data_IF_565159520376
#
_entry.id   IF_565159520376
#
_cell.length_a   1.000
_cell.length_b   1.000
_cell.length_c   1.000
_cell.angle_alpha   90.00
_cell.angle_beta   90.00
_cell.angle_gamma   90.00
#
_symmetry.space_group_name_H-M   'P 1'
#
loop_
_entity.id
_entity.type
_entity.pdbx_description
1 polymer ?
#
# COMPACT_ATOMS: atom_id res chain seq x y z
N UNK A 1 4.43 21.16 -25.36
CA UNK A 1 4.35 21.62 -23.80
C UNK A 1 3.19 21.20 -23.60
N UNK A 2 1.95 21.53 -24.51
CA UNK A 2 0.34 21.59 -23.99
C UNK A 2 0.34 19.89 -23.16
N UNK A 3 1.05 18.61 -23.78
CA UNK A 3 0.59 17.63 -23.36
C UNK A 3 1.62 17.17 -21.98
N UNK A 4 2.81 18.23 -21.71
CA UNK A 4 3.36 17.88 -20.69
C UNK A 4 2.45 18.79 -19.21
N UNK A 5 1.71 20.08 -19.56
CA UNK A 5 1.18 20.70 -18.89
C UNK A 5 -0.28 19.52 -18.09
N UNK A 6 -0.49 19.06 -19.39
CA UNK A 6 -1.87 17.80 -19.49
C UNK A 6 -1.41 16.98 -17.96
N UNK A 7 -0.53 16.35 -18.44
CA UNK A 7 0.00 15.58 -17.45
C UNK A 7 0.11 15.73 -16.65
N UNK A 8 0.80 16.70 -15.88
CA UNK A 8 0.83 17.36 -14.89
C UNK A 8 0.08 17.82 -14.15
N UNK A 9 -1.20 18.30 -14.83
CA UNK A 9 -2.57 18.99 -14.00
C UNK A 9 -2.67 17.89 -13.81
N UNK A 10 -3.10 16.94 -14.39
CA UNK A 10 -3.78 15.57 -14.22
C UNK A 10 -3.16 14.78 -12.98
N UNK A 11 -1.83 14.81 -12.85
CA UNK A 11 -1.25 14.66 -11.62
C UNK A 11 -1.36 15.49 -10.33
N UNK A 12 -1.14 16.45 -10.36
CA UNK A 12 -1.43 17.75 -9.58
C UNK A 12 -2.85 17.16 -8.84
N UNK A 13 -3.87 17.78 -9.96
CA UNK A 13 -5.43 17.52 -9.80
C UNK A 13 -6.01 15.95 -9.19
N UNK A 14 -5.37 15.18 -9.20
CA UNK A 14 -5.75 14.20 -8.73
C UNK A 14 -4.95 13.51 -7.29
N UNK A 15 -3.64 14.14 -6.95
CA UNK A 15 -3.32 14.22 -5.85
C UNK A 15 -4.16 15.38 -4.69
N UNK A 16 -4.22 16.33 -4.93
CA UNK A 16 -4.86 17.32 -4.76
C UNK A 16 -6.62 16.76 -4.33
N UNK A 17 -7.32 16.21 -4.99
CA UNK A 17 -8.45 15.75 -4.75
C UNK A 17 -8.42 14.06 -4.03
N UNK A 18 -7.24 13.18 -4.17
CA UNK A 18 -7.16 12.24 -3.33
C UNK A 18 -7.05 12.12 -2.18
N UNK A 19 -5.29 12.57 -2.21
CA UNK A 19 -4.56 13.19 -0.96
C UNK A 19 -4.81 14.09 -0.08
N UNK A 20 -5.19 14.99 -0.71
CA UNK A 20 -5.95 16.68 -0.04
C UNK A 20 -7.22 16.68 0.29
N UNK A 21 -7.73 15.36 -0.04
CA UNK A 21 -9.44 14.98 0.71
C UNK A 21 -10.39 16.48 -0.44
N UNK A 22 -9.86 16.80 -1.50
CA UNK A 22 -10.39 17.90 -2.13
C UNK A 22 -12.12 17.23 -2.31
N UNK A 23 -11.99 15.81 -3.05
CA UNK A 23 -13.08 15.64 -3.47
C UNK A 23 -14.13 15.11 -2.65
N UNK A 24 -13.66 14.86 -1.28
CA UNK A 24 -15.03 15.37 0.04
C UNK A 24 -15.11 16.63 0.21
N UNK A 25 -14.07 17.57 0.35
CA UNK A 25 -14.07 18.91 0.96
C UNK A 25 -15.04 19.72 -0.13
N UNK A 26 -15.30 19.21 -1.86
CA UNK A 26 -16.29 19.02 -2.29
C UNK A 26 -17.75 18.98 -2.68
N UNK A 27 -18.05 17.81 -1.71
CA UNK A 27 -18.88 17.20 -1.65
C UNK A 27 -19.28 16.50 -2.20
N UNK A 28 -18.59 15.67 -3.08
CA UNK A 28 -18.54 14.53 -4.26
C UNK A 28 -18.79 13.32 -4.01
N UNK A 29 -17.86 13.19 -2.58
CA UNK A 29 -18.13 11.84 -1.86
C UNK A 29 -18.08 12.10 -0.74
N UNK A 30 -18.10 10.98 -0.18
CA UNK A 30 -18.26 11.08 1.55
C UNK A 30 -16.80 10.60 2.51
N UNK A 31 -16.44 9.95 1.57
CA UNK A 31 -15.22 9.21 1.63
C UNK A 31 -13.79 9.07 0.88
N UNK A 32 -12.97 9.16 1.32
CA UNK A 32 -11.27 8.67 0.11
C UNK A 32 -11.23 7.11 0.66
N UNK A 33 -12.09 5.90 0.14
CA UNK A 33 -12.04 4.68 1.15
C UNK A 33 -10.66 4.13 0.19
N UNK A 34 -10.47 3.06 0.86
CA UNK A 34 -9.26 2.14 0.33
C UNK A 34 -9.52 1.99 -1.15
N UNK A 35 -10.90 1.33 -1.32
CA UNK A 35 -10.98 1.15 -2.85
C UNK A 35 -10.50 2.33 -4.03
N UNK A 36 -11.16 3.46 -3.45
CA UNK A 36 -10.78 4.89 -4.09
C UNK A 36 -9.10 5.15 -4.33
N UNK A 37 -8.47 4.95 -3.36
CA UNK A 37 -7.01 4.95 -3.24
C UNK A 37 -6.89 3.81 -4.36
N UNK A 38 -7.12 2.47 -4.18
CA UNK A 38 -6.41 1.57 -5.02
C UNK A 38 -6.66 1.93 -6.61
N UNK A 39 -7.88 2.21 -6.63
CA UNK A 39 -8.12 2.19 -8.22
C UNK A 39 -6.96 3.70 -8.78
N UNK A 40 -7.13 4.83 -7.89
CA UNK A 40 -6.41 6.06 -8.20
C UNK A 40 -5.28 5.49 -8.77
N UNK A 41 -4.41 5.00 -7.45
CA UNK A 41 -2.91 4.51 -7.81
C UNK A 41 -2.21 3.60 -8.98
N UNK A 42 -3.64 2.72 -9.71
CA UNK A 42 -4.02 1.82 -11.07
C UNK A 42 -4.04 3.20 -12.01
N UNK A 43 -4.50 4.10 -12.05
CA UNK A 43 -4.49 5.30 -13.10
C UNK A 43 -3.01 5.63 -13.28
N UNK A 44 -2.88 5.81 -12.25
CA UNK A 44 -1.30 6.67 -12.10
C UNK A 44 -0.33 5.57 -12.62
N UNK A 45 -0.34 4.47 -11.80
CA UNK A 45 0.80 3.76 -12.91
C UNK A 45 0.30 3.56 -14.27
N UNK A 46 -0.79 2.95 -14.92
CA UNK A 46 -1.11 3.13 -16.43
C UNK A 46 -0.51 3.94 -17.17
N UNK A 47 -0.80 5.52 -16.34
CA UNK A 47 -0.56 6.60 -17.05
C UNK A 47 1.27 6.61 -17.08
N UNK A 48 1.66 6.31 -15.79
CA UNK A 48 3.08 5.94 -15.68
C UNK A 48 4.22 5.08 -16.83
N UNK A 49 3.40 3.89 -16.72
CA UNK A 49 3.45 2.41 -18.28
C UNK A 49 3.48 3.34 -19.41
N UNK A 50 2.92 4.30 -19.21
CA UNK A 50 2.59 4.51 -21.19
C UNK A 50 2.79 6.08 -20.97
N UNK A 51 3.88 6.62 -20.34
CA UNK A 51 4.81 7.81 -20.93
C UNK A 51 5.49 7.55 -22.25
N UNK A 52 6.53 6.50 -21.81
CA UNK A 52 7.34 6.14 -22.95
C UNK A 52 6.95 5.98 -24.36
N UNK A 53 6.17 5.42 -24.49
CA UNK A 53 5.09 5.49 -25.30
C UNK A 53 4.37 6.38 -25.98
N UNK A 54 3.86 7.29 -25.51
CA UNK A 54 3.56 9.10 -25.55
C UNK A 54 5.03 9.89 -26.11
N UNK A 55 6.46 9.61 -25.19
CA UNK A 55 7.07 10.00 -25.78
C UNK A 55 7.58 9.91 -27.23
N UNK A 56 7.66 8.57 -26.77
CA UNK A 56 8.18 8.31 -28.43
C UNK A 56 7.45 8.95 -29.90
N UNK A 57 6.06 8.17 -29.63
CA UNK A 57 5.49 8.69 -30.47
C UNK A 57 5.00 9.95 -30.98
N UNK A 58 5.27 11.46 -29.96
CA UNK A 58 5.38 12.32 -30.55
C UNK A 58 6.93 12.72 -30.65
N UNK A 59 7.53 12.36 -30.33
CA UNK A 59 9.48 12.31 -30.88
C UNK A 59 9.33 12.06 -32.41
N UNK A 60 8.29 10.81 -32.92
CA UNK A 60 8.40 10.26 -34.34
C UNK A 60 7.49 12.06 -34.86
N UNK A 61 6.21 12.19 -34.55
CA UNK A 61 5.47 13.34 -35.27
C UNK A 61 6.37 14.19 -35.17
N UNK A 62 7.42 15.15 -34.60
CA UNK A 62 8.31 15.85 -34.33
C UNK A 62 9.54 15.62 -35.55
N UNK A 63 10.04 14.49 -35.51
CA UNK A 63 11.02 14.29 -36.70
C UNK A 63 10.30 14.39 -38.23
N UNK A 64 8.88 14.13 -38.34
CA UNK A 64 8.38 14.08 -39.49
C UNK A 64 7.94 15.83 -40.25
N UNK A 65 7.86 16.68 -38.92
CA UNK A 65 7.65 17.47 -39.15
C UNK A 65 9.44 18.51 -39.13
N UNK A 66 9.34 19.06 -40.77
CA UNK A 66 10.95 19.68 -40.67
C UNK A 66 11.36 20.99 -39.95
N UNK A 67 11.44 20.88 -38.99
CA UNK A 67 12.09 21.23 -37.97
C UNK A 67 12.73 20.46 -36.47
N UNK A 68 13.92 19.99 -37.22
CA UNK A 68 14.52 19.01 -36.22
C UNK A 68 15.78 19.82 -35.31
N UNK A 69 14.97 20.91 -34.59
CA UNK A 69 16.43 21.07 -33.39
C UNK A 69 16.64 20.21 -32.35
N UNK A 70 17.96 19.41 -32.12
CA UNK A 70 18.21 19.07 -31.39
C UNK A 70 18.19 19.57 -29.79
N UNK A 71 18.38 20.10 -29.80
CA UNK A 71 17.66 21.04 -28.37
C UNK A 71 16.51 20.50 -27.77
N UNK A 72 15.26 20.89 -28.74
CA UNK A 72 13.90 20.62 -27.87
C UNK A 72 13.74 19.10 -27.73
N UNK A 73 14.49 18.20 -28.34
CA UNK A 73 14.07 16.67 -27.90
C UNK A 73 14.89 16.39 -26.51
N UNK A 74 15.85 16.78 -26.54
CA UNK A 74 16.99 16.45 -25.02
C UNK A 74 16.08 16.94 -24.01
N UNK A 75 15.21 18.11 -24.03
CA UNK A 75 14.27 18.92 -23.06
C UNK A 75 12.99 18.35 -23.17
N UNK A 76 12.19 17.69 -23.95
CA UNK A 76 11.11 16.83 -23.70
C UNK A 76 11.57 15.64 -23.37
N UNK A 77 12.71 14.88 -23.09
CA UNK A 77 13.47 14.05 -22.36
C UNK A 77 13.44 13.99 -21.06
N UNK A 78 13.93 15.05 -20.61
CA UNK A 78 13.92 15.42 -19.14
C UNK A 78 12.41 16.00 -18.34
N UNK A 79 11.36 16.08 -19.22
CA UNK A 79 10.35 16.47 -18.62
C UNK A 79 9.48 15.16 -18.54
N UNK A 80 9.58 14.45 -20.00
CA UNK A 80 9.23 12.74 -19.26
C UNK A 80 9.70 12.33 -18.22
N UNK A 81 10.92 12.34 -17.91
CA UNK A 81 11.90 11.44 -16.75
C UNK A 81 11.39 12.14 -15.02
N UNK A 82 11.00 13.69 -15.37
CA UNK A 82 10.70 14.36 -14.36
C UNK A 82 8.90 14.03 -14.34
N UNK A 83 8.38 14.02 -14.86
CA UNK A 83 6.89 13.40 -15.03
C UNK A 83 6.45 11.69 -14.25
N UNK A 84 7.90 10.96 -15.16
CA UNK A 84 8.18 9.99 -14.52
C UNK A 84 8.12 9.67 -12.98
N UNK A 85 9.23 10.41 -12.07
CA UNK A 85 9.52 10.57 -11.21
C UNK A 85 8.16 10.97 -10.18
N UNK A 86 7.55 11.93 -10.95
CA UNK A 86 6.34 12.54 -9.62
C UNK A 86 5.23 12.03 -10.07
N UNK A 87 4.85 10.96 -10.71
CA UNK A 87 3.66 9.73 -10.76
C UNK A 87 4.36 8.89 -10.07
N UNK A 88 5.37 8.41 -10.08
CA UNK A 88 5.80 7.10 -8.64
C UNK A 88 6.05 7.64 -7.46
N UNK A 89 6.07 8.95 -7.19
CA UNK A 89 6.36 9.69 -5.98
C UNK A 89 5.06 9.60 -5.52
N UNK A 90 3.71 10.03 -6.10
CA UNK A 90 2.19 9.78 -5.97
C UNK A 90 2.05 8.59 -5.73
N UNK A 91 2.45 7.76 -6.46
CA UNK A 91 1.87 6.29 -6.25
C UNK A 91 2.58 5.40 -4.51
N UNK A 92 3.22 6.16 -4.27
CA UNK A 92 4.06 5.84 -3.19
C UNK A 92 3.44 6.37 -2.04
N UNK A 93 3.03 7.74 -2.08
CA UNK A 93 2.02 8.26 -1.38
C UNK A 93 1.11 7.57 -1.17
N UNK A 94 0.31 7.18 -2.22
CA UNK A 94 -1.27 6.12 -2.01
C UNK A 94 -1.17 5.31 -1.40
N UNK A 95 0.74 4.30 -1.51
CA UNK A 95 0.88 2.91 -0.54
C UNK A 95 0.96 3.49 0.63
N UNK A 96 1.52 4.70 0.64
CA UNK A 96 1.45 4.74 2.41
C UNK A 96 0.13 5.21 2.92
N UNK A 97 -0.33 5.51 2.43
CA UNK A 97 -2.15 6.03 2.47
C UNK A 97 -2.32 5.33 2.72
N UNK A 98 -2.62 3.88 2.21
CA UNK A 98 -3.30 2.55 2.19
C UNK A 98 -2.85 2.23 3.32
N UNK A 99 -1.40 1.92 3.73
CA UNK A 99 -1.31 1.55 4.33
C UNK A 99 -1.40 1.93 6.57
N UNK A 100 -1.16 3.30 6.17
CA UNK A 100 -1.58 3.83 7.06
C UNK A 100 -2.78 3.94 8.17
N UNK A 101 -4.13 3.82 6.96
CA UNK A 101 -5.49 3.64 7.38
C UNK A 101 -5.78 1.88 8.07
N UNK A 102 -5.10 1.12 7.69
CA UNK A 102 -4.98 -0.28 8.21
C UNK A 102 -4.30 -0.24 9.46
N UNK A 103 -2.74 0.11 9.71
CA UNK A 103 -1.97 0.35 10.59
C UNK A 103 -2.75 1.03 11.64
N UNK A 104 -3.89 2.13 11.98
CA UNK A 104 -4.56 2.64 12.70
C UNK A 104 -5.62 1.37 13.13
N UNK A 105 -6.15 0.86 12.80
CA UNK A 105 -6.86 -0.58 12.99
C UNK A 105 -6.31 -1.51 13.75
N UNK A 106 -4.93 -1.48 13.10
CA UNK A 106 -4.15 -2.60 14.13
C UNK A 106 -3.79 -2.32 15.19
N UNK A 107 -3.20 -0.71 15.49
CA UNK A 107 -2.64 -0.82 17.11
C UNK A 107 -4.21 -0.70 17.89
N UNK A 108 -5.09 -0.28 17.22
CA UNK A 108 -6.71 -0.34 18.23
C UNK A 108 -6.79 -1.32 18.62
N UNK A 109 -6.69 -2.35 17.72
CA UNK A 109 -7.27 -3.42 18.01
C UNK A 109 -6.16 -4.39 19.01
N UNK A 110 -4.70 -4.45 18.95
CA UNK A 110 -3.47 -4.83 19.43
C UNK A 110 -3.58 -4.35 20.76
N UNK A 111 -3.46 -2.70 20.88
CA UNK A 111 -3.62 -2.55 22.02
C UNK A 111 -4.67 -3.13 23.47
N UNK A 112 -5.51 -3.67 23.26
CA UNK A 112 -6.40 -4.37 24.18
C UNK A 112 -6.10 -5.64 24.10
N UNK A 113 -5.01 -6.19 23.16
CA UNK A 113 -4.99 -7.39 23.30
C UNK A 113 -4.20 -7.80 24.87
N UNK A 114 -4.78 -9.48 24.94
CA UNK A 114 -4.28 -10.34 26.13
C UNK A 114 -4.02 -11.61 25.56
N UNK A 115 -2.88 -12.10 25.93
CA UNK A 115 -2.45 -13.58 26.03
C UNK A 115 -3.29 -14.50 27.44
N UNK A 116 -4.54 -14.95 26.39
CA UNK A 116 -5.64 -16.00 27.40
C UNK A 116 -6.04 -16.71 26.54
N UNK A 117 -6.14 -18.04 26.82
CA UNK A 117 -7.67 -18.91 26.39
C UNK A 117 -9.06 -18.29 26.20
N UNK A 118 -9.70 -18.60 25.09
CA UNK A 118 -9.59 -19.42 24.50
C UNK A 118 -8.72 -19.07 23.06
N UNK A 119 -8.01 -19.69 22.02
CA UNK A 119 -7.44 -19.79 21.06
C UNK A 119 -8.24 -19.72 19.36
N UNK A 120 -8.29 -19.23 18.44
CA UNK A 120 -7.47 -18.02 18.73
C UNK A 120 -8.11 -17.05 19.45
N UNK A 121 -7.66 -15.99 19.91
CA UNK A 121 -7.97 -14.91 20.44
C UNK A 121 -9.26 -14.32 19.82
N UNK A 122 -10.39 -13.19 20.52
CA UNK A 122 -11.01 -12.24 20.04
C UNK A 122 -10.03 -10.88 19.53
N UNK A 123 -9.00 -10.75 19.11
CA UNK A 123 -8.51 -9.80 18.96
C UNK A 123 -8.00 -10.28 17.63
N UNK A 124 -7.16 -11.72 17.36
CA UNK A 124 -7.10 -12.48 16.48
C UNK A 124 -7.67 -12.08 15.51
N UNK A 125 -8.85 -12.90 16.05
CA UNK A 125 -10.07 -13.53 14.89
C UNK A 125 -10.78 -11.50 14.41
N UNK A 126 -10.59 -11.00 15.28
CA UNK A 126 -10.70 -9.36 14.80
C UNK A 126 -10.16 -8.94 13.98
N UNK A 127 -8.67 -9.18 14.32
CA UNK A 127 -7.67 -8.83 12.92
C UNK A 127 -7.96 -9.25 11.72
N UNK A 128 -7.53 -10.09 11.87
CA UNK A 128 -8.00 -10.93 10.57
C UNK A 128 -9.28 -10.82 9.66
N UNK A 129 -10.20 -11.07 10.25
CA UNK A 129 -11.66 -11.17 9.64
C UNK A 129 -12.14 -9.58 9.64
N UNK A 130 -11.94 -8.69 10.29
CA UNK A 130 -12.44 -7.23 9.87
C UNK A 130 -11.28 -6.42 9.28
N UNK A 131 -10.63 -6.14 9.64
CA UNK A 131 -9.78 -5.86 8.97
C UNK A 131 -8.57 -5.57 8.05
N UNK A 132 -7.70 -7.33 8.14
CA UNK A 132 -7.10 -7.80 7.16
C UNK A 132 -8.18 -8.34 5.91
N UNK A 133 -9.44 -9.25 6.17
CA UNK A 133 -10.14 -9.54 4.92
C UNK A 133 -10.56 -8.33 4.35
N UNK A 134 -11.00 -7.44 5.02
CA UNK A 134 -11.84 -6.06 4.59
C UNK A 134 -10.79 -5.38 3.27
N UNK A 135 -9.56 -5.28 3.67
CA UNK A 135 -8.36 -4.50 2.58
C UNK A 135 -8.11 -5.11 1.61
N UNK A 136 -8.01 -6.98 2.11
CA UNK A 136 -7.48 -7.96 1.03
C UNK A 136 -8.73 -7.36 -0.16
N UNK A 137 -9.81 -7.55 0.08
CA UNK A 137 -11.19 -7.08 -0.35
C UNK A 137 -11.38 -6.30 -1.60
N UNK A 138 -11.31 -5.32 -0.76
CA UNK A 138 -10.96 -3.92 -1.20
C UNK A 138 -9.81 -3.68 -2.01
N UNK A 139 -8.57 -4.21 -2.41
CA UNK A 139 -7.34 -3.90 -3.10
C UNK A 139 -7.37 -5.15 -4.08
N UNK A 140 -7.25 -6.21 -3.66
CA UNK A 140 -6.55 -7.43 -4.49
C UNK A 140 -7.24 -7.65 -5.87
N UNK A 141 -8.16 -7.31 -6.07
CA UNK A 141 -8.77 -7.16 -7.55
C UNK A 141 -8.51 -5.82 -8.28
N UNK A 142 -8.17 -4.88 -7.92
CA UNK A 142 -7.48 -3.52 -8.14
C UNK A 142 -5.89 -3.40 -8.76
N UNK A 143 -5.29 -3.69 -7.36
CA UNK A 143 -3.65 -3.85 -7.01
C UNK A 143 -3.33 -4.65 -8.30
N UNK A 144 -1.55 -4.66 -8.40
CA UNK A 144 -1.26 -5.67 -9.35
C UNK A 144 -0.45 -6.81 -8.15
N UNK A 145 -0.77 -8.05 -8.34
CA UNK A 145 0.30 -9.36 -7.85
C UNK A 145 1.39 -8.66 -6.73
N UNK A 146 2.46 -7.75 -7.81
CA UNK A 146 3.13 -7.39 -6.90
C UNK A 146 3.21 -6.20 -6.39
N UNK A 147 2.23 -5.47 -6.51
CA UNK A 147 1.72 -4.48 -5.34
C UNK A 147 1.20 -4.85 -3.85
N UNK A 148 0.20 -6.29 -4.34
CA UNK A 148 -0.45 -7.06 -3.36
C UNK A 148 0.53 -7.67 -2.84
N UNK A 149 1.76 -7.67 -3.02
CA UNK A 149 2.51 -9.03 -1.99
C UNK A 149 3.42 -7.44 -1.45
N UNK A 150 3.73 -6.60 -1.75
CA UNK A 150 4.30 -5.66 -1.43
C UNK A 150 3.52 -5.08 -0.34
N UNK A 151 2.20 -4.55 -0.30
CA UNK A 151 1.38 -4.10 0.66
C UNK A 151 1.67 -4.90 2.01
N UNK A 152 1.05 -6.26 1.25
CA UNK A 152 0.92 -7.54 2.64
C UNK A 152 2.54 -7.38 3.68
N UNK A 153 3.58 -7.39 2.77
CA UNK A 153 4.37 -7.55 3.35
C UNK A 153 4.67 -6.32 4.42
N UNK A 154 4.02 -5.38 4.03
CA UNK A 154 4.55 -3.84 4.90
C UNK A 154 3.07 -3.84 6.19
N UNK A 155 1.96 -4.57 5.93
CA UNK A 155 1.19 -4.98 6.91
C UNK A 155 1.37 -6.07 7.99
N UNK A 156 2.69 -7.31 6.98
CA UNK A 156 2.90 -8.32 8.28
C UNK A 156 4.38 -7.54 9.28
N UNK A 157 4.95 -6.27 8.77
CA UNK A 157 5.97 -5.64 9.37
C UNK A 157 5.59 -5.21 10.82
N UNK A 158 4.32 -4.03 10.40
CA UNK A 158 3.69 -2.97 10.97
C UNK A 158 2.86 -4.13 12.39
N UNK A 159 2.03 -5.14 11.79
CA UNK A 159 1.88 -6.44 12.40
C UNK A 159 2.76 -6.56 13.61
N UNK A 160 3.99 -7.07 13.13
CA UNK A 160 4.86 -7.41 14.29
C UNK A 160 5.60 -6.64 14.73
N UNK A 161 5.84 -5.13 14.57
CA UNK A 161 5.88 -4.23 15.53
C UNK A 161 4.67 -3.71 16.32
N UNK A 162 3.54 -3.74 16.23
CA UNK A 162 2.81 -3.82 17.20
C UNK A 162 2.47 -4.63 17.75
N UNK A 163 2.50 -5.70 17.52
CA UNK A 163 2.65 -7.15 18.83
C UNK A 163 3.89 -7.35 19.81
N UNK A 164 4.95 -6.95 19.07
CA UNK A 164 6.18 -6.88 19.62
C UNK A 164 6.01 -5.72 20.79
N UNK A 165 5.56 -4.52 20.36
CA UNK A 165 5.56 -3.27 21.53
C UNK A 165 4.49 -3.89 22.98
N UNK A 166 3.45 -4.16 22.06
CA UNK A 166 1.93 -5.13 23.00
C UNK A 166 2.63 -6.23 23.79
N UNK A 167 3.67 -6.98 23.25
CA UNK A 167 4.25 -8.22 24.62
C UNK A 167 4.85 -7.57 25.21
N UNK A 168 5.95 -6.87 25.00
CA UNK A 168 6.55 -6.15 25.97
C UNK A 168 5.91 -4.97 27.08
N UNK A 169 5.05 -4.28 26.88
CA UNK A 169 4.17 -4.02 28.10
C UNK A 169 3.07 -5.14 28.72
N UNK A 170 2.87 -6.07 27.99
CA UNK A 170 2.55 -7.32 28.99
C UNK A 170 3.33 -8.23 29.63
N UNK A 171 4.73 -7.79 29.22
CA UNK A 171 5.74 -8.68 30.41
C UNK A 171 5.98 -9.88 29.84
N UNK A 172 5.23 -10.35 28.19
CA UNK A 172 5.68 -11.50 27.72
C UNK A 172 6.80 -12.11 27.69
N UNK A 173 7.88 -13.08 28.07
CA UNK A 173 8.57 -13.46 27.50
C UNK A 173 8.84 -15.22 26.50
N UNK A 174 9.97 -14.87 25.63
CA UNK A 174 10.03 -15.96 24.52
C UNK A 174 10.57 -17.20 25.34
N UNK A 175 9.87 -17.81 26.50
CA UNK A 175 10.40 -18.96 27.53
C UNK A 175 9.47 -19.77 26.84
N UNK A 176 9.39 -20.36 26.32
CA UNK A 176 8.24 -21.48 25.60
C UNK A 176 7.26 -22.05 26.92
N UNK A 177 6.93 -21.23 27.96
CA UNK A 177 5.83 -20.98 29.08
C UNK A 177 4.25 -20.93 28.25
N UNK A 178 3.11 -21.87 29.26
CA UNK A 178 2.02 -21.44 28.95
C UNK A 178 1.45 -20.10 27.87
N UNK A 179 1.95 -19.15 28.72
CA UNK A 179 1.76 -17.66 27.48
C UNK A 179 2.27 -17.90 26.40
N UNK A 180 3.48 -17.88 26.04
CA UNK A 180 4.29 -17.94 24.72
C UNK A 180 3.36 -19.41 24.12
N UNK A 181 2.87 -20.49 24.44
CA UNK A 181 2.07 -21.45 23.99
C UNK A 181 0.83 -21.24 23.30
N UNK A 182 -0.16 -20.46 23.74
CA UNK A 182 -1.03 -19.55 23.36
C UNK A 182 -0.89 -18.75 22.16
N UNK A 183 0.03 -17.36 22.26
CA UNK A 183 0.73 -16.73 20.98
C UNK A 183 0.95 -17.57 20.05
N UNK A 184 1.31 -18.31 20.44
CA UNK A 184 1.99 -19.34 19.27
C UNK A 184 0.70 -19.80 18.43
N UNK A 185 -0.31 -19.90 19.34
CA UNK A 185 -1.32 -20.40 18.59
C UNK A 185 -2.22 -19.30 18.13
N UNK A 186 -2.17 -18.06 18.61
CA UNK A 186 -2.50 -16.91 17.58
C UNK A 186 -1.57 -16.70 16.44
N UNK A 187 -0.48 -16.88 16.50
CA UNK A 187 0.14 -16.25 15.29
C UNK A 187 0.20 -17.57 14.19
N UNK A 188 -0.09 -18.81 14.50
CA UNK A 188 -0.08 -19.82 13.40
C UNK A 188 -1.47 -19.63 13.06
N UNK A 189 -2.75 -18.87 13.53
CA UNK A 189 -3.93 -18.73 13.15
C UNK A 189 -4.08 -17.35 12.30
N UNK A 190 -2.32 -16.51 12.53
CA UNK A 190 -2.43 -15.16 11.50
C UNK A 190 -2.08 -15.79 10.04
N UNK A 191 -0.88 -16.60 10.42
CA UNK A 191 0.02 -17.08 9.34
C UNK A 191 -1.24 -18.20 8.27
N UNK A 192 -1.41 -18.82 8.78
CA UNK A 192 -2.20 -19.61 7.88
C UNK A 192 -3.80 -18.96 7.11
N UNK A 193 -4.15 -17.59 7.84
CA UNK A 193 -5.84 -16.93 7.19
C UNK A 193 -4.79 -16.16 6.34
N UNK A 194 -3.46 -15.27 6.52
CA UNK A 194 -2.76 -14.60 5.66
C UNK A 194 -2.94 -15.60 4.19
N UNK A 195 -1.80 -16.73 4.37
CA UNK A 195 -1.49 -17.56 3.40
C UNK A 195 -2.78 -17.79 2.78
N UNK A 196 -4.16 -17.72 3.41
CA UNK A 196 -5.39 -18.33 2.33
C UNK A 196 -5.49 -17.14 1.28
N UNK A 197 -5.20 -16.18 1.10
CA UNK A 197 -5.73 -14.99 0.13
C UNK A 197 -5.07 -15.24 -0.70
N UNK A 198 -5.67 -15.44 -2.08
CA UNK A 198 -4.94 -15.83 -3.42
C UNK A 198 -3.93 -15.15 -3.64
N UNK A 199 -3.03 -15.31 -4.18
CA UNK A 199 -1.54 -14.76 -3.96
C UNK A 199 -0.95 -14.17 -3.43
N UNK A 200 -1.24 -14.70 -2.00
CA UNK A 200 -0.09 -14.08 -1.08
C UNK A 200 0.29 -15.75 -0.04
N UNK A 201 0.11 -16.61 -0.94
CA UNK A 201 -0.23 -18.17 -0.14
C UNK A 201 1.58 -18.28 -0.05
N UNK A 202 2.59 -18.19 -0.75
CA UNK A 202 3.87 -18.06 -0.74
C UNK A 202 4.45 -16.86 0.29
N UNK A 203 4.31 -15.38 0.69
CA UNK A 203 4.00 -14.82 1.50
C UNK A 203 5.06 -14.86 2.86
N UNK A 204 6.41 -14.91 3.05
CA UNK A 204 6.80 -15.22 3.93
C UNK A 204 7.02 -14.28 5.15
N UNK A 205 6.27 -14.77 6.29
CA UNK A 205 5.60 -13.59 7.69
C UNK A 205 6.83 -13.50 8.31
N UNK A 206 8.04 -14.52 8.89
CA UNK A 206 8.75 -14.43 9.53
C UNK A 206 8.22 -13.99 10.66
N UNK A 207 6.72 -14.25 11.28
CA UNK A 207 6.20 -14.05 12.59
C UNK A 207 7.05 -13.68 14.07
N UNK A 208 8.67 -14.64 14.11
CA UNK A 208 9.01 -15.14 15.00
C UNK A 208 10.01 -13.98 15.16
N UNK A 209 10.22 -13.10 14.14
CA UNK A 209 10.82 -11.82 14.62
C UNK A 209 10.72 -10.35 15.34
N UNK A 210 8.96 -11.06 16.47
CA UNK A 210 8.66 -10.23 17.29
C UNK A 210 9.21 -9.60 18.20
N UNK A 211 9.74 -10.78 18.49
CA UNK A 211 10.82 -10.92 19.67
C UNK A 211 12.42 -10.30 19.40
N UNK A 212 12.29 -9.69 18.19
CA UNK A 212 13.87 -9.22 18.03
C UNK A 212 13.65 -8.19 17.67
N UNK A 213 12.43 -7.08 17.03
CA UNK A 213 11.70 -6.38 16.94
C UNK A 213 12.16 -5.29 18.13
N UNK A 214 12.96 -4.11 18.03
CA UNK A 214 13.54 -2.84 19.11
C UNK A 214 12.48 -2.28 19.45
#
# INVERSE_FOLDING_TARGET
>A
HRLIELLNLFNSKTCQLVLGAGAVKLGKIKTISAKILAITCRCLQFIKITLPKIKAHFDQLKALSESPSTISSISSAKQFEQLTKLYSEHIDEIHGKLISIIENTFDETLSSYEVRAPMPSDCFRTLVTRHITAFYNAVARIVSPSDLILLFTRLNSIFKQLLARRLRQLRIANDGGPQHGLLTSDLLYYIKQVQSFPGLEMLELHVDEIWTTN
#
